data_IF_027325840256
#
_entry.id   IF_027325840256
#
_cell.length_a   1.000
_cell.length_b   1.000
_cell.length_c   1.000
_cell.angle_alpha   90.00
_cell.angle_beta   90.00
_cell.angle_gamma   90.00
#
_symmetry.space_group_name_H-M   'P 1'
#
loop_
_entity.id
_entity.type
_entity.pdbx_description
1 polymer ?
#
# COMPACT_ATOMS: atom_id res chain seq x y z
N UNK A 1 14.89 -12.18 -0.17
CA UNK A 1 14.85 -10.88 -0.24
C UNK A 1 14.48 -10.33 0.80
N UNK A 2 15.39 -9.18 1.25
CA UNK A 2 15.57 -8.64 2.95
C UNK A 2 14.76 -6.89 2.11
N UNK A 3 13.92 -6.72 3.35
CA UNK A 3 13.97 -5.48 3.51
C UNK A 3 14.24 -4.64 4.67
N UNK A 4 14.61 -3.47 3.83
CA UNK A 4 15.00 -2.38 5.24
C UNK A 4 13.60 -1.42 6.11
N UNK A 5 13.74 -1.54 6.49
CA UNK A 5 12.69 -0.75 7.87
C UNK A 5 13.41 0.33 8.38
N UNK A 6 12.41 1.86 8.49
CA UNK A 6 12.72 2.81 9.01
C UNK A 6 11.58 3.29 9.63
N UNK A 7 12.03 3.47 11.05
CA UNK A 7 11.17 4.38 11.99
C UNK A 7 10.78 5.66 11.46
N UNK A 8 9.48 6.08 11.12
CA UNK A 8 9.20 7.53 10.38
C UNK A 8 9.09 8.46 12.25
N UNK A 9 9.77 9.64 12.17
CA UNK A 9 9.34 10.61 13.52
C UNK A 9 9.80 11.91 12.59
N UNK A 10 9.92 12.37 11.43
CA UNK A 10 9.55 13.37 10.93
C UNK A 10 10.04 13.32 9.43
N UNK A 11 10.27 14.58 8.80
CA UNK A 11 10.52 14.97 7.50
C UNK A 11 9.01 14.68 6.47
N UNK A 12 10.11 14.34 4.95
CA UNK A 12 8.22 14.13 3.91
C UNK A 12 7.88 12.62 4.36
N UNK A 13 8.52 11.52 4.72
CA UNK A 13 7.99 10.46 5.32
C UNK A 13 6.34 10.43 5.58
N UNK A 14 7.07 11.46 7.04
CA UNK A 14 6.01 11.67 7.90
C UNK A 14 4.71 12.09 7.63
N UNK A 15 4.91 13.60 6.36
CA UNK A 15 3.46 13.88 5.53
C UNK A 15 2.73 12.86 5.02
N UNK A 16 3.58 12.11 3.97
CA UNK A 16 3.07 11.17 2.78
C UNK A 16 2.19 9.99 4.09
N UNK A 17 3.12 9.45 4.97
CA UNK A 17 2.21 8.47 5.85
C UNK A 17 1.07 8.99 6.06
N UNK A 18 0.72 10.34 6.94
CA UNK A 18 -0.66 11.23 7.36
C UNK A 18 -1.44 11.27 6.41
N UNK A 19 -0.69 12.06 4.97
CA UNK A 19 -1.75 11.67 3.52
C UNK A 19 -2.45 10.43 3.08
N UNK A 20 -1.77 9.85 3.41
CA UNK A 20 -2.23 8.65 2.71
C UNK A 20 -3.14 7.65 3.82
N UNK A 21 -3.07 8.20 5.18
CA UNK A 21 -3.73 8.01 6.14
C UNK A 21 -5.47 8.10 5.88
N UNK A 22 -4.96 9.74 5.41
CA UNK A 22 -6.21 10.63 5.18
C UNK A 22 -6.71 10.57 4.19
N UNK A 23 -6.23 10.10 3.06
CA UNK A 23 -6.54 9.71 2.06
C UNK A 23 -8.29 8.21 2.25
N UNK A 24 -6.88 7.30 2.87
CA UNK A 24 -7.31 5.99 3.05
C UNK A 24 -9.03 5.81 3.54
N UNK A 25 -9.22 6.79 4.75
CA UNK A 25 -9.61 7.34 5.45
C UNK A 25 -11.10 8.01 4.77
N UNK A 26 -11.14 8.90 3.95
CA UNK A 26 -11.93 9.28 2.52
C UNK A 26 -12.35 8.30 1.94
N UNK A 27 -11.64 7.64 1.22
CA UNK A 27 -11.93 6.23 0.34
C UNK A 27 -12.84 5.08 1.55
N UNK A 28 -12.62 4.95 2.31
CA UNK A 28 -13.36 3.99 3.49
C UNK A 28 -14.49 4.23 4.12
N UNK A 29 -14.86 5.88 3.78
CA UNK A 29 -16.26 6.51 4.37
C UNK A 29 -16.91 6.34 3.05
N UNK A 30 -16.49 6.47 1.74
CA UNK A 30 -16.82 7.06 0.60
C UNK A 30 -17.67 5.35 0.58
N UNK A 31 -16.88 4.52 0.42
CA UNK A 31 -17.23 2.85 0.17
C UNK A 31 -18.39 2.63 0.65
N UNK A 32 -18.38 3.25 2.20
CA UNK A 32 -19.41 2.87 3.58
C UNK A 32 -20.61 3.42 3.14
N UNK A 33 -20.55 4.69 2.66
CA UNK A 33 -21.69 5.27 2.07
C UNK A 33 -22.45 4.71 1.03
N UNK A 34 -21.55 4.71 -0.37
CA UNK A 34 -22.38 4.26 -1.17
C UNK A 34 -22.73 2.40 -0.67
N UNK A 35 -22.12 1.62 -0.39
CA UNK A 35 -22.14 0.38 0.55
C UNK A 35 -23.82 0.81 0.96
N UNK A 36 -23.69 1.66 2.28
CA UNK A 36 -25.38 1.93 2.79
C UNK A 36 -26.74 2.30 1.46
N UNK A 37 -26.46 3.16 1.07
CA UNK A 37 -27.06 3.53 -0.45
C UNK A 37 -27.52 2.26 -1.18
N UNK A 38 -26.76 1.41 -1.76
CA UNK A 38 -27.03 -0.08 -2.43
C UNK A 38 -27.38 -0.85 -1.66
N UNK A 39 -27.68 -0.72 -0.39
CA UNK A 39 -27.98 -1.55 0.56
C UNK A 39 -27.55 -3.29 0.73
N UNK A 40 -25.97 -2.78 0.26
CA UNK A 40 -25.46 -4.19 0.57
C UNK A 40 -24.40 -4.15 1.50
N UNK A 41 -23.82 -4.99 2.09
CA UNK A 41 -23.04 -5.30 2.99
C UNK A 41 -21.55 -5.46 2.93
N UNK A 42 -21.30 -6.19 1.40
CA UNK A 42 -19.97 -6.06 0.75
C UNK A 42 -19.72 -5.61 -0.29
N UNK A 43 -18.85 -4.90 -0.55
CA UNK A 43 -18.62 -4.06 -1.72
C UNK A 43 -16.87 -4.58 -2.19
N UNK A 44 -17.09 -4.61 -3.93
CA UNK A 44 -16.00 -5.33 -4.41
C UNK A 44 -15.36 -4.02 -4.64
N UNK A 45 -13.94 -4.06 -3.84
CA UNK A 45 -13.11 -2.52 -3.99
C UNK A 45 -11.34 -3.01 -4.82
N UNK A 46 -11.11 -1.83 -5.41
CA UNK A 46 -9.59 -1.67 -6.09
C UNK A 46 -8.55 -2.05 -4.89
N UNK A 47 -7.68 -3.24 -5.01
CA UNK A 47 -6.48 -3.49 -3.93
C UNK A 47 -5.81 -2.31 -4.07
N UNK A 48 -5.91 -1.78 -4.97
CA UNK A 48 -4.42 -0.29 -5.03
C UNK A 48 -5.12 0.47 -4.90
N UNK A 49 -6.23 1.37 -5.09
CA UNK A 49 -6.94 2.50 -4.48
C UNK A 49 -7.82 2.38 -4.23
N UNK A 50 -8.26 1.32 -3.05
CA UNK A 50 -9.24 1.41 -2.54
C UNK A 50 -10.90 1.26 -2.31
N UNK A 51 -10.80 2.25 -4.08
CA UNK A 51 -12.12 2.48 -4.19
C UNK A 51 -13.09 1.36 -4.81
N UNK A 52 -14.53 1.88 -4.88
CA UNK A 52 -15.67 0.85 -4.54
C UNK A 52 -15.30 0.48 -6.71
N UNK A 53 -15.49 -0.65 -6.97
CA UNK A 53 -15.29 -1.43 -8.28
C UNK A 53 -16.84 -2.24 -8.59
N UNK A 54 -17.77 -2.87 -7.57
CA UNK A 54 -18.71 -3.26 -7.85
C UNK A 54 -19.12 -3.79 -6.80
N UNK A 55 -20.25 -4.66 -6.56
CA UNK A 55 -21.50 -4.64 -5.45
C UNK A 55 -21.67 -6.33 -5.79
N UNK A 56 -21.85 -6.78 -3.82
CA UNK A 56 -22.32 -8.32 -3.97
C UNK A 56 -23.54 -8.06 -3.45
N UNK A 57 -24.71 -7.81 -4.57
CA UNK A 57 -26.30 -8.51 -4.13
C UNK A 57 -27.13 -9.90 -3.22
N UNK A 58 -27.26 -9.53 -2.06
CA UNK A 58 -27.64 -11.05 -1.23
C UNK A 58 -29.41 -11.17 -1.73
N UNK A 59 -29.81 -10.57 -3.19
CA UNK A 59 -31.26 -10.63 -3.42
C UNK A 59 -31.47 -9.97 -4.80
N UNK A 60 -32.04 -9.10 -5.33
CA UNK A 60 -32.46 -9.07 -6.41
C UNK A 60 -31.18 -7.54 -6.34
N UNK A 61 -30.83 -8.08 -7.94
CA UNK A 61 -29.31 -6.62 -7.94
C UNK A 61 -30.14 -5.50 -8.53
N UNK A 62 -29.60 -4.47 -8.31
CA UNK A 62 -29.63 -3.17 -8.59
C UNK A 62 -29.89 -2.84 -10.23
N UNK A 63 -30.81 -2.35 -11.04
CA UNK A 63 -31.23 -2.71 -12.49
C UNK A 63 -29.81 -1.87 -13.51
N UNK A 64 -28.77 -0.86 -12.37
CA UNK A 64 -27.88 -0.45 -13.15
C UNK A 64 -26.70 -1.04 -12.86
N UNK A 65 -26.70 -2.73 -12.27
CA UNK A 65 -25.80 -3.50 -12.33
C UNK A 65 -25.76 -4.49 -13.05
N UNK A 66 -24.80 -5.33 -13.87
CA UNK A 66 -24.42 -6.36 -14.70
C UNK A 66 -24.94 -7.64 -13.73
N UNK A 67 -25.69 -8.53 -14.68
CA UNK A 67 -25.64 -9.85 -13.86
C UNK A 67 -24.46 -10.34 -12.56
N UNK A 68 -24.73 -10.85 -11.34
CA UNK A 68 -23.40 -11.34 -10.55
C UNK A 68 -22.63 -12.10 -11.17
N UNK A 69 -20.99 -11.99 -11.61
CA UNK A 69 -20.57 -13.50 -11.83
C UNK A 69 -20.71 -14.80 -11.46
N UNK A 70 -19.71 -15.58 -11.16
CA UNK A 70 -19.40 -16.80 -10.76
C UNK A 70 -18.77 -16.78 -9.15
N UNK A 71 -18.61 -15.12 -8.99
CA UNK A 71 -17.84 -14.89 -7.25
C UNK A 71 -18.93 -13.90 -6.84
N UNK A 72 -20.19 -14.27 -7.39
CA UNK A 72 -21.41 -13.30 -6.88
C UNK A 72 -21.06 -11.63 -7.41
N UNK A 73 -20.10 -11.21 -8.00
CA UNK A 73 -19.63 -9.45 -8.34
C UNK A 73 -20.92 -9.17 -9.21
N UNK A 74 -21.08 -8.37 -9.04
CA UNK A 74 -22.44 -7.55 -10.41
C UNK A 74 -21.45 -6.01 -9.91
N UNK A 75 -21.26 -5.18 -11.51
CA UNK A 75 -20.21 -3.64 -12.11
C UNK A 75 -21.78 -3.17 -12.08
N UNK A 76 -21.19 -1.81 -12.09
CA UNK A 76 -22.24 -0.91 -12.90
C UNK A 76 -21.84 -1.10 -13.86
N UNK A 77 -23.15 -1.33 -14.92
CA UNK A 77 -22.90 -1.29 -16.59
C UNK A 77 -22.67 0.23 -16.96
N UNK A 78 -22.49 0.26 -17.93
CA UNK A 78 -21.82 1.62 -19.11
C UNK A 78 -23.17 2.51 -19.12
N UNK A 79 -22.80 3.73 -18.77
CA UNK A 79 -23.58 5.15 -18.70
C UNK A 79 -24.27 4.95 -17.86
N UNK A 80 -24.19 4.62 -17.14
CA UNK A 80 -25.73 4.91 -15.78
C UNK A 80 -24.81 5.41 -14.48
N UNK A 81 -25.69 6.49 -14.05
CA UNK A 81 -25.57 7.53 -12.99
C UNK A 81 -24.15 6.49 -11.81
N UNK A 82 -24.68 5.13 -11.50
CA UNK A 82 -23.51 4.36 -10.80
C UNK A 82 -22.06 4.23 -11.80
N UNK A 83 -22.07 3.90 -12.37
CA UNK A 83 -21.06 4.01 -13.30
C UNK A 83 -20.07 5.50 -12.87
N UNK A 84 -21.02 6.39 -13.25
CA UNK A 84 -20.25 7.73 -12.91
C UNK A 84 -19.95 8.01 -11.76
N UNK A 85 -20.61 7.32 -10.58
CA UNK A 85 -20.51 7.61 -9.22
C UNK A 85 -19.33 6.77 -8.92
N UNK A 86 -18.97 5.97 -9.46
CA UNK A 86 -17.78 4.52 -8.88
C UNK A 86 -16.77 5.37 -9.81
N UNK A 87 -16.95 5.64 -10.70
CA UNK A 87 -15.66 6.46 -11.13
C UNK A 87 -15.37 7.70 -10.93
N UNK A 88 -15.98 8.54 -9.93
CA UNK A 88 -15.77 9.70 -9.42
C UNK A 88 -15.12 9.41 -7.59
N UNK A 89 -15.86 8.25 -7.43
CA UNK A 89 -15.16 8.26 -6.34
C UNK A 89 -13.87 8.30 -5.93
N UNK A 90 -13.83 8.84 -4.60
CA UNK A 90 -12.62 9.24 -3.97
C UNK A 90 -11.69 8.01 -4.22
N UNK A 91 -10.71 7.76 -4.29
CA UNK A 91 -9.39 6.74 -4.49
C UNK A 91 -8.09 7.24 -4.14
N UNK A 92 -7.11 6.21 -3.16
CA UNK A 92 -6.12 7.07 -3.02
C UNK A 92 -5.08 6.37 -3.48
N UNK A 93 -4.01 7.05 -3.53
CA UNK A 93 -2.92 6.34 -4.21
C UNK A 93 -2.06 5.09 -4.19
N UNK A 94 -1.64 4.53 -5.39
CA UNK A 94 -0.53 3.33 -4.65
C UNK A 94 0.63 3.70 -3.90
N UNK A 95 0.27 3.02 -2.41
CA UNK A 95 1.84 3.37 -1.46
C UNK A 95 2.83 2.86 -2.11
N UNK A 96 3.12 2.35 -2.63
CA UNK A 96 4.54 2.20 -3.32
C UNK A 96 4.66 2.83 -4.52
N UNK A 97 4.08 3.54 -5.28
CA UNK A 97 4.31 4.51 -6.59
C UNK A 97 4.53 5.98 -5.48
N UNK A 98 3.96 6.03 -4.81
CA UNK A 98 3.86 7.26 -4.18
C UNK A 98 5.25 7.86 -3.12
N UNK A 99 5.27 6.83 -2.21
CA UNK A 99 6.94 6.35 -1.50
C UNK A 99 7.89 6.41 -2.41
N UNK A 100 7.79 5.65 -3.41
CA UNK A 100 9.02 4.83 -4.53
C UNK A 100 9.61 6.26 -5.22
N UNK A 101 8.60 6.91 -5.47
CA UNK A 101 8.77 8.47 -6.48
C UNK A 101 9.17 9.48 -5.65
N UNK A 102 8.78 9.55 -4.66
CA UNK A 102 8.75 10.53 -3.21
C UNK A 102 10.10 10.37 -2.84
N UNK A 103 10.40 9.09 -2.57
CA UNK A 103 11.98 9.29 -1.73
C UNK A 103 13.18 8.86 -2.97
N UNK A 104 12.78 8.84 -4.20
CA UNK A 104 13.68 8.18 -5.42
C UNK A 104 14.14 6.77 -4.84
N UNK A 105 13.15 5.81 -4.48
CA UNK A 105 13.51 4.09 -4.28
C UNK A 105 13.41 3.36 -5.38
N UNK A 106 14.16 2.66 -5.46
CA UNK A 106 14.17 1.95 -7.14
C UNK A 106 13.93 1.26 -6.88
N UNK A 107 12.78 0.42 -7.30
CA UNK A 107 11.71 -0.57 -7.07
C UNK A 107 12.55 -1.70 -8.50
N UNK A 108 13.05 -1.38 -9.64
CA UNK A 108 13.65 -2.19 -10.39
C UNK A 108 14.78 -2.04 -10.92
N UNK A 109 16.07 -3.34 -11.50
CA UNK A 109 16.98 -2.76 -11.40
C UNK A 109 17.33 -3.11 -12.89
N UNK A 110 18.54 -2.33 -13.77
CA UNK A 110 18.57 -2.37 -15.55
C UNK A 110 19.71 -2.47 -15.07
N UNK A 111 19.75 -4.07 -15.90
CA UNK A 111 21.85 -4.38 -15.46
C UNK A 111 21.88 -4.97 -17.06
N UNK A 112 22.98 -4.96 -17.40
CA UNK A 112 23.73 -5.67 -18.88
C UNK A 112 24.41 -6.71 -18.22
N UNK A 113 25.04 -7.94 -18.91
CA UNK A 113 26.12 -8.72 -19.16
C UNK A 113 26.54 -8.95 -20.60
N UNK A 114 28.00 -8.24 -21.37
CA UNK A 114 28.37 -8.86 -21.87
C UNK A 114 27.36 -7.96 -23.40
N UNK A 115 26.71 -9.05 -24.01
CA UNK A 115 25.67 -8.41 -25.02
C UNK A 115 24.56 -8.76 -24.74
N UNK A 116 23.95 -8.74 -23.18
CA UNK A 116 22.53 -8.66 -22.99
C UNK A 116 22.18 -7.77 -21.92
N UNK A 117 21.15 -7.51 -22.21
CA UNK A 117 20.51 -6.46 -21.40
C UNK A 117 19.34 -6.67 -20.91
N UNK A 118 18.56 -6.37 -19.81
CA UNK A 118 17.34 -6.95 -19.13
C UNK A 118 17.48 -5.61 -17.54
N UNK A 119 15.99 -6.13 -17.26
CA UNK A 119 15.63 -5.41 -16.23
C UNK A 119 14.60 -6.41 -15.03
N UNK A 120 14.77 -6.43 -13.90
CA UNK A 120 13.87 -7.02 -12.93
C UNK A 120 13.22 -6.40 -11.71
N UNK A 121 11.96 -6.50 -11.29
CA UNK A 121 11.79 -5.97 -10.39
C UNK A 121 12.42 -6.31 -8.88
N UNK A 122 12.85 -5.55 -7.91
CA UNK A 122 13.05 -5.33 -6.60
C UNK A 122 11.78 -5.46 -5.63
N UNK A 123 11.43 -6.38 -5.29
CA UNK A 123 10.08 -7.10 -4.32
C UNK A 123 9.29 -7.78 -4.67
N UNK A 124 8.27 -7.58 -4.20
CA UNK A 124 7.10 -8.10 -4.92
C UNK A 124 6.11 -6.82 -5.51
N UNK A 125 6.01 -7.47 -6.63
CA UNK A 125 5.57 -6.33 -7.85
C UNK A 125 4.51 -5.46 -7.16
N UNK A 126 4.03 -4.72 -7.55
CA UNK A 126 3.01 -3.51 -6.63
C UNK A 126 3.08 -3.35 -5.19
N UNK A 127 3.98 -3.91 -4.59
CA UNK A 127 4.35 -3.74 -3.25
C UNK A 127 5.43 -3.77 -2.69
N UNK A 128 6.77 -3.14 -3.54
CA UNK A 128 7.56 -3.39 -2.87
C UNK A 128 8.48 -2.50 -2.28
N UNK A 129 7.99 -1.53 -1.77
CA UNK A 129 7.36 -0.50 -0.53
C UNK A 129 6.01 -0.06 -0.22
N UNK A 130 6.36 -0.02 1.15
CA UNK A 130 5.11 0.73 2.02
C UNK A 130 5.37 0.99 3.17
N UNK A 131 4.53 1.81 3.89
CA UNK A 131 3.84 2.18 5.53
C UNK A 131 3.35 1.50 5.91
N UNK A 132 3.99 1.32 7.52
CA UNK A 132 3.73 0.70 8.65
C UNK A 132 3.20 1.10 9.50
N UNK A 133 1.82 1.27 10.25
CA UNK A 133 1.57 2.30 11.60
C UNK A 133 0.25 1.34 11.89
N UNK A 134 0.43 1.64 14.01
CA UNK A 134 -0.37 1.21 14.75
C UNK A 134 -1.71 1.74 14.70
N UNK A 135 -1.69 2.98 14.57
CA UNK A 135 -2.97 3.78 14.56
C UNK A 135 -2.49 5.09 13.98
N UNK A 136 -3.98 5.64 13.58
CA UNK A 136 -4.11 6.72 13.05
C UNK A 136 -2.79 7.94 13.20
N UNK A 137 -2.64 7.84 14.96
CA UNK A 137 -1.54 8.42 15.66
C UNK A 137 0.27 8.41 15.51
N UNK A 138 0.40 6.82 14.87
CA UNK A 138 1.32 6.56 15.01
C UNK A 138 1.44 5.44 16.27
N UNK A 139 2.71 4.51 16.45
CA UNK A 139 4.18 4.86 15.77
C UNK A 139 3.81 4.48 14.10
N UNK A 140 4.81 5.43 13.39
CA UNK A 140 5.07 5.64 11.53
C UNK A 140 6.00 4.45 11.83
N UNK A 141 6.07 3.87 10.37
CA UNK A 141 7.18 3.36 10.10
C UNK A 141 6.86 3.42 8.57
N UNK A 142 8.34 3.03 7.44
CA UNK A 142 8.20 2.10 6.21
C UNK A 142 9.17 1.04 6.31
N UNK A 143 8.84 0.54 5.40
CA UNK A 143 9.74 -0.43 4.31
C UNK A 143 10.24 -0.80 3.17
N UNK A 144 11.22 -0.64 2.40
CA UNK A 144 11.67 -0.79 1.22
C UNK A 144 12.61 -1.24 0.88
N UNK A 145 12.58 -2.01 -0.24
CA UNK A 145 14.05 -3.11 -0.64
C UNK A 145 15.56 -2.62 -0.12
N UNK A 146 16.28 -3.54 0.18
CA UNK A 146 17.86 -3.80 0.73
C UNK A 146 18.07 -3.22 -0.91
N UNK A 147 18.19 -2.54 -1.99
CA UNK A 147 18.67 -2.21 -2.90
C UNK A 147 19.79 -2.51 -3.26
N UNK A 148 20.76 -2.05 -1.73
CA UNK A 148 22.34 -2.43 -2.15
C UNK A 148 22.91 -3.63 -2.11
N UNK A 149 21.87 -4.50 -1.29
CA UNK A 149 21.93 -5.88 -1.29
C UNK A 149 21.71 -6.55 -2.22
N UNK A 150 20.49 -6.21 -3.37
CA UNK A 150 20.56 -6.89 -4.54
C UNK A 150 21.39 -6.49 -6.10
N UNK A 151 21.41 -5.03 -5.81
CA UNK A 151 22.69 -4.34 -6.58
C UNK A 151 24.02 -5.36 -6.29
N UNK A 152 24.28 -6.32 -5.15
CA UNK A 152 25.65 -6.26 -5.02
C UNK A 152 25.49 -8.32 -5.52
N UNK A 153 24.66 -8.75 -5.31
CA UNK A 153 24.40 -10.21 -5.73
C UNK A 153 24.17 -9.87 -7.08
N UNK A 154 23.87 -8.80 -7.78
CA UNK A 154 23.60 -8.86 -9.00
C UNK A 154 25.26 -8.79 -9.47
N UNK A 155 25.95 -7.81 -8.89
CA UNK A 155 27.32 -7.75 -9.23
C UNK A 155 28.30 -9.00 -9.12
N UNK A 156 27.55 -9.56 -8.47
CA UNK A 156 28.40 -10.85 -8.20
C UNK A 156 28.50 -12.05 -8.93
N UNK A 157 27.39 -12.03 -9.32
CA UNK A 157 26.34 -12.59 -10.69
C UNK A 157 27.17 -12.35 -11.96
N UNK A 158 28.31 -11.46 -12.23
CA UNK A 158 28.78 -10.63 -13.29
C UNK A 158 28.50 -9.60 -13.74
N UNK A 159 26.69 -9.16 -13.18
CA UNK A 159 25.99 -8.34 -14.22
C UNK A 159 26.46 -6.95 -13.75
N UNK A 160 26.34 -5.83 -14.36
CA UNK A 160 26.62 -4.38 -14.58
C UNK A 160 25.39 -3.71 -14.51
N UNK A 161 25.28 -3.39 -12.99
CA UNK A 161 23.50 -2.72 -12.69
C UNK A 161 23.56 -1.07 -13.14
N UNK A 162 22.91 -0.69 -13.59
CA UNK A 162 22.37 0.63 -13.92
C UNK A 162 22.65 1.83 -12.89
N UNK A 163 22.06 3.02 -13.03
CA UNK A 163 22.10 3.97 -12.76
C UNK A 163 20.55 4.66 -12.59
N UNK A 164 19.57 4.61 -11.42
CA UNK A 164 20.31 5.00 -10.26
C UNK A 164 20.04 3.76 -8.95
N UNK A 165 20.18 2.64 -9.11
CA UNK A 165 20.49 1.69 -8.52
C UNK A 165 21.35 1.40 -7.46
N UNK A 166 22.35 1.55 -8.41
CA UNK A 166 23.77 1.42 -8.71
C UNK A 166 24.46 2.04 -7.22
N UNK A 167 24.04 3.63 -7.36
CA UNK A 167 24.72 4.82 -6.23
C UNK A 167 23.71 5.37 -5.38
N UNK A 168 22.17 4.29 -5.00
CA UNK A 168 21.53 4.32 -4.11
C UNK A 168 21.42 4.11 -2.59
N UNK A 169 21.42 5.22 -1.96
CA UNK A 169 21.41 4.73 -0.42
C UNK A 169 20.31 5.43 0.27
N UNK A 170 19.62 4.53 0.69
CA UNK A 170 18.67 4.24 1.86
C UNK A 170 18.39 5.31 2.97
N UNK A 171 18.54 6.69 3.20
CA UNK A 171 18.67 7.77 3.88
C UNK A 171 17.79 8.22 3.77
N UNK A 172 16.93 8.79 4.58
CA UNK A 172 15.69 10.27 4.40
C UNK A 172 15.65 10.99 5.82
N UNK A 173 15.36 11.67 5.27
CA UNK A 173 15.11 12.72 6.37
C UNK A 173 14.16 12.36 7.20
N UNK A 174 14.42 12.76 8.36
CA UNK A 174 13.27 12.43 9.98
C UNK A 174 12.79 10.96 9.93
N UNK A 175 14.08 10.25 9.30
CA UNK A 175 13.77 8.62 9.00
C UNK A 175 15.03 8.03 10.29
N UNK A 176 14.94 7.23 11.02
CA UNK A 176 16.03 6.10 11.74
C UNK A 176 15.77 4.80 11.06
N UNK A 177 16.97 4.41 11.05
CA UNK A 177 16.70 2.80 10.03
C UNK A 177 16.56 1.86 11.39
N UNK A 178 16.12 1.02 11.53
CA UNK A 178 15.23 -0.51 12.99
C UNK A 178 15.44 -1.12 12.22
N UNK A 179 15.79 -2.15 12.91
CA UNK A 179 15.45 -3.64 13.04
C UNK A 179 14.24 -4.45 12.38
N UNK A 180 13.92 -4.99 11.65
CA UNK A 180 12.25 -5.47 11.66
C UNK A 180 11.86 -6.14 13.24
N UNK A 181 12.66 -7.06 14.18
CA UNK A 181 12.25 -6.91 15.30
C UNK A 181 12.55 -6.22 15.84
N UNK A 182 12.75 -4.88 16.30
CA UNK A 182 11.96 -3.50 16.94
C UNK A 182 10.73 -2.93 16.67
N UNK A 183 10.54 -3.60 15.23
CA UNK A 183 9.42 -3.16 14.79
C UNK A 183 7.77 -4.05 15.43
N UNK A 184 8.51 -5.18 14.93
CA UNK A 184 7.54 -6.58 15.64
C UNK A 184 7.25 -6.42 17.03
N UNK A 185 8.34 -5.84 17.90
CA UNK A 185 8.41 -5.53 19.13
C UNK A 185 7.65 -4.11 19.47
N UNK A 186 7.09 -3.25 18.86
CA UNK A 186 6.54 -2.40 18.67
C UNK A 186 4.73 -2.35 18.51
N UNK A 187 4.88 -3.39 17.42
CA UNK A 187 3.30 -3.92 17.54
C UNK A 187 3.38 -4.71 18.34
N UNK A 188 3.86 -5.71 19.28
CA UNK A 188 3.47 -5.91 20.01
C UNK A 188 2.89 -5.55 21.53
N UNK A 189 3.57 -4.62 22.29
CA UNK A 189 3.21 -3.73 22.79
C UNK A 189 2.04 -2.69 22.86
N UNK A 190 1.83 -2.35 21.76
CA UNK A 190 0.77 -1.58 21.18
C UNK A 190 -0.37 -2.49 21.17
N UNK A 191 -0.48 -3.73 20.74
CA UNK A 191 -1.62 -5.05 21.22
C UNK A 191 -1.59 -5.07 22.86
N UNK A 192 -0.90 -4.97 23.91
CA UNK A 192 -0.79 -5.46 24.83
C UNK A 192 -1.65 -3.98 25.69
N UNK A 193 -0.80 -3.27 24.91
CA UNK A 193 -1.75 -1.92 25.46
C UNK A 193 -3.49 -1.53 25.22
N UNK A 194 -3.87 -1.94 24.04
CA UNK A 194 -5.19 -2.08 23.35
C UNK A 194 -6.11 -2.94 24.34
N UNK A 195 -5.42 -3.82 24.46
CA UNK A 195 -6.07 -5.38 25.68
C UNK A 195 -6.31 -4.67 26.68
N UNK A 196 -4.94 -4.51 27.68
CA UNK A 196 -5.43 -3.50 29.03
C UNK A 196 -6.55 -2.23 28.56
N UNK A 197 -6.39 -0.93 28.27
CA UNK A 197 -7.41 -0.35 27.79
C UNK A 197 -8.49 -1.26 27.77
N UNK A 198 -9.03 -2.30 26.84
CA UNK A 198 -10.40 -2.75 27.01
C UNK A 198 -10.74 -3.19 28.12
N UNK A 199 -9.89 -4.25 29.24
CA UNK A 199 -10.08 -4.78 29.81
C UNK A 199 -10.49 -3.76 31.01
N UNK A 200 -10.05 -2.47 31.18
CA UNK A 200 -10.26 -1.53 32.09
C UNK A 200 -11.83 -0.73 31.65
N UNK A 201 -12.11 -0.84 30.76
CA UNK A 201 -13.53 -0.38 29.85
C UNK A 201 -14.60 -1.23 30.28
N UNK A 202 -14.17 -2.78 30.65
CA UNK A 202 -15.22 -3.38 31.08
C UNK A 202 -15.39 -4.23 32.17
N UNK A 203 -14.33 -3.13 32.95
CA UNK A 203 -14.25 -3.59 34.93
C UNK A 203 -15.52 -2.59 35.38
#
# INVERSE_FOLDING_TARGET
>A
MNSLYFLIEGGKALDLVKEHIAEKKAVRTAVREMAAELGIEQGVTCRLGGNLLGAIFHGTCHPDFTKPNRKGHSFPKKNTEWEKRFAAAPRHNPVTEVIADAMNIPCTLEYTSGTSHGWRHIGYPLSECGFLYLSENGPYAMWIPDVQAEVSAMEADGYAVAEPAKSFVPAFDGCRRIEKEEWEFLVAQHKLEQKRAAMEQTA
#
